data_IF_315568271762
#
_entry.id   IF_315568271762
#
_cell.length_a   1.000
_cell.length_b   1.000
_cell.length_c   1.000
_cell.angle_alpha   90.00
_cell.angle_beta   90.00
_cell.angle_gamma   90.00
#
_symmetry.space_group_name_H-M   'P 1'
#
loop_
_entity.id
_entity.type
_entity.pdbx_description
1 polymer ?
#
# COMPACT_ATOMS: atom_id res chain seq x y z
N UNK A 1 -7.15 61.13 34.42
CA UNK A 1 -6.38 59.81 33.76
C UNK A 1 -7.49 58.66 33.84
N UNK A 2 -7.69 58.09 32.60
CA UNK A 2 -8.08 56.27 32.42
C UNK A 2 -9.60 56.42 32.67
N UNK A 3 -10.24 56.75 31.69
CA UNK A 3 -11.81 56.18 31.38
C UNK A 3 -11.90 54.58 31.37
N UNK A 4 -12.54 53.84 32.11
CA UNK A 4 -12.76 52.34 32.48
C UNK A 4 -13.78 52.68 31.09
N UNK A 5 -13.46 51.74 29.71
CA UNK A 5 -14.24 50.88 29.02
C UNK A 5 -14.64 50.04 29.79
N UNK A 6 -15.43 50.02 29.73
CA UNK A 6 -16.65 48.42 30.15
C UNK A 6 -16.63 47.48 28.90
N UNK A 7 -15.86 47.26 28.43
CA UNK A 7 -16.24 46.28 27.28
C UNK A 7 -17.31 45.15 27.63
N UNK A 8 -17.87 45.54 26.85
CA UNK A 8 -19.70 45.02 27.11
C UNK A 8 -19.27 43.21 26.38
N UNK A 9 -19.34 42.28 27.49
CA UNK A 9 -19.39 41.03 26.65
C UNK A 9 -20.65 40.44 26.54
N UNK A 10 -20.94 40.84 25.60
CA UNK A 10 -22.90 40.39 25.21
C UNK A 10 -22.23 38.41 24.96
N UNK A 11 -22.86 37.69 26.14
CA UNK A 11 -22.50 36.16 26.41
C UNK A 11 -23.62 35.35 25.33
N UNK A 12 -22.42 34.89 24.05
CA UNK A 12 -22.96 33.72 23.44
C UNK A 12 -24.09 33.38 23.88
N UNK A 13 -25.40 32.84 23.55
CA UNK A 13 -26.26 32.52 23.78
C UNK A 13 -26.47 30.75 23.56
N UNK A 14 -26.92 30.22 24.71
CA UNK A 14 -27.12 28.27 24.36
C UNK A 14 -27.23 28.26 23.49
N UNK A 15 -28.91 28.97 22.88
CA UNK A 15 -29.42 28.59 21.44
C UNK A 15 -28.15 28.71 20.53
N UNK A 16 -27.71 29.65 20.08
CA UNK A 16 -26.66 29.97 19.20
C UNK A 16 -25.20 28.55 19.35
N UNK A 17 -25.16 28.12 20.51
CA UNK A 17 -24.39 27.00 20.36
C UNK A 17 -24.68 25.82 20.07
N UNK A 18 -26.26 25.23 20.42
CA UNK A 18 -27.11 24.34 20.17
C UNK A 18 -26.87 24.43 18.38
N UNK A 19 -27.35 25.87 17.42
CA UNK A 19 -27.74 25.46 16.30
C UNK A 19 -26.09 25.32 15.85
N UNK A 20 -25.46 25.38 15.70
CA UNK A 20 -23.78 25.16 15.50
C UNK A 20 -23.42 23.44 15.24
N UNK A 21 -23.69 23.00 16.99
CA UNK A 21 -23.10 21.65 17.11
C UNK A 21 -24.34 20.60 16.55
N UNK A 22 -25.58 21.34 16.16
CA UNK A 22 -26.74 20.33 15.37
C UNK A 22 -26.43 20.43 13.83
N UNK A 23 -25.38 21.58 13.81
CA UNK A 23 -24.99 21.47 11.80
C UNK A 23 -23.67 20.26 11.52
N UNK A 24 -23.09 20.70 12.76
CA UNK A 24 -21.31 20.05 13.07
C UNK A 24 -22.02 18.32 12.65
N UNK A 25 -22.76 18.13 13.92
CA UNK A 25 -22.91 16.97 14.03
C UNK A 25 -23.86 16.12 12.38
N UNK A 26 -24.64 16.83 11.95
CA UNK A 26 -24.94 16.37 10.15
C UNK A 26 -24.04 15.96 9.37
N UNK A 27 -23.23 17.18 9.68
CA UNK A 27 -21.98 17.28 8.68
C UNK A 27 -21.15 15.58 8.92
N UNK A 28 -20.84 15.80 10.44
CA UNK A 28 -19.87 14.73 10.87
C UNK A 28 -20.45 12.95 10.44
N UNK A 29 -21.59 13.24 10.33
CA UNK A 29 -22.69 11.66 9.90
C UNK A 29 -22.44 11.30 8.79
N UNK A 30 -22.21 12.28 7.84
CA UNK A 30 -22.42 11.68 6.65
C UNK A 30 -20.56 11.86 6.31
N UNK A 31 -19.13 12.63 6.29
CA UNK A 31 -18.12 12.83 6.32
C UNK A 31 -17.49 11.49 6.77
N UNK A 32 -17.74 11.43 8.00
CA UNK A 32 -16.29 10.02 8.84
C UNK A 32 -16.51 9.11 7.94
N UNK A 33 -17.71 7.95 7.25
CA UNK A 33 -17.73 7.21 6.69
C UNK A 33 -16.97 7.64 5.45
N UNK A 34 -17.47 8.49 4.94
CA UNK A 34 -17.08 9.46 3.65
C UNK A 34 -15.39 9.08 3.28
N UNK A 35 -14.72 10.18 4.56
CA UNK A 35 -13.43 10.01 4.78
C UNK A 35 -12.38 9.10 4.94
N UNK A 36 -12.83 7.56 5.82
CA UNK A 36 -13.27 6.26 6.13
C UNK A 36 -12.34 5.37 4.46
N UNK A 37 -13.25 5.62 4.05
CA UNK A 37 -13.74 4.70 2.62
C UNK A 37 -12.08 5.65 1.52
N UNK A 38 -11.99 7.12 1.50
CA UNK A 38 -11.11 7.62 0.98
C UNK A 38 -9.94 6.91 1.14
N UNK A 39 -9.65 6.63 2.70
CA UNK A 39 -8.16 6.43 3.35
C UNK A 39 -8.04 4.92 2.68
N UNK A 40 -9.04 4.23 3.31
CA UNK A 40 -8.26 2.80 2.59
C UNK A 40 -8.21 2.19 1.25
N UNK A 41 -8.84 3.51 1.08
CA UNK A 41 -8.40 3.27 -0.97
C UNK A 41 -7.15 4.24 -1.23
N UNK A 42 -6.74 4.90 -0.60
CA UNK A 42 -5.25 5.58 -0.91
C UNK A 42 -4.36 4.66 -0.39
N UNK A 43 -4.64 4.08 0.91
CA UNK A 43 -3.54 2.99 1.73
C UNK A 43 -3.43 1.76 0.57
N UNK A 44 -4.72 1.41 -0.46
CA UNK A 44 -4.28 0.20 -0.87
C UNK A 44 -3.58 0.65 -2.39
N UNK A 45 -3.71 1.74 -2.67
CA UNK A 45 -3.22 2.20 -4.34
C UNK A 45 -1.93 2.32 -3.77
N UNK A 46 -1.38 2.83 -2.36
CA UNK A 46 0.06 2.99 -2.20
C UNK A 46 0.18 1.71 -1.93
N UNK A 47 -0.10 0.96 -1.14
CA UNK A 47 0.51 -0.60 -1.79
C UNK A 47 0.76 -1.04 -3.06
N UNK A 48 -0.23 -1.28 -4.17
CA UNK A 48 -0.25 -1.41 -4.98
C UNK A 48 0.92 -0.82 -6.09
N UNK A 49 0.84 0.53 -5.70
CA UNK A 49 1.97 1.00 -6.11
C UNK A 49 4.12 0.58 -5.67
N UNK A 50 3.34 0.15 -4.63
CA UNK A 50 5.03 0.19 -3.86
C UNK A 50 5.01 -1.34 -4.47
N UNK A 51 3.79 -2.58 -4.60
CA UNK A 51 4.08 -3.76 -5.40
C UNK A 51 4.51 -3.70 -6.79
N UNK A 52 4.51 -2.69 -7.81
CA UNK A 52 4.54 -2.38 -8.85
C UNK A 52 6.17 -1.83 -9.05
N UNK A 53 6.23 -1.10 -8.19
CA UNK A 53 8.15 -0.57 -7.46
C UNK A 53 9.38 -1.89 -7.27
N UNK A 54 8.60 -2.39 -6.67
CA UNK A 54 9.20 -3.93 -6.32
C UNK A 54 9.71 -4.83 -7.56
N UNK A 55 8.81 -4.73 -8.48
CA UNK A 55 9.23 -5.54 -9.63
C UNK A 55 9.99 -4.96 -10.35
N UNK A 56 9.64 -3.51 -10.51
CA UNK A 56 10.05 -2.72 -11.00
C UNK A 56 11.77 -2.48 -11.08
N UNK A 57 12.43 -2.73 -9.44
CA UNK A 57 13.51 -3.26 -9.36
C UNK A 57 14.01 -4.41 -9.72
N UNK A 58 13.27 -5.41 -9.71
CA UNK A 58 13.60 -6.72 -9.80
C UNK A 58 13.96 -6.85 -11.05
N UNK A 59 12.93 -6.27 -12.42
CA UNK A 59 13.79 -5.97 -13.67
C UNK A 59 15.09 -5.37 -13.78
N UNK A 60 15.56 -4.47 -12.98
CA UNK A 60 16.59 -3.94 -13.16
C UNK A 60 17.63 -4.52 -12.77
N UNK A 61 17.24 -5.37 -10.87
CA UNK A 61 18.46 -6.26 -10.91
C UNK A 61 18.58 -7.23 -12.15
N UNK A 62 17.55 -7.57 -12.76
CA UNK A 62 18.11 -9.02 -13.63
C UNK A 62 18.55 -8.59 -14.66
N UNK A 63 18.26 -7.31 -15.43
CA UNK A 63 18.93 -6.54 -16.33
C UNK A 63 20.56 -6.36 -16.12
N UNK A 64 20.61 -6.08 -14.58
CA UNK A 64 22.45 -5.51 -14.49
C UNK A 64 23.29 -6.94 -13.90
N UNK A 65 22.28 -7.96 -13.03
CA UNK A 65 23.48 -8.83 -12.49
C UNK A 65 23.23 -10.08 -13.00
N UNK A 66 22.50 -10.08 -13.94
CA UNK A 66 22.34 -11.57 -13.85
C UNK A 66 22.05 -12.99 -13.47
N UNK A 67 20.95 -12.54 -12.34
CA UNK A 67 20.87 -13.72 -11.27
C UNK A 67 20.60 -15.18 -11.65
N UNK A 68 21.42 -16.07 -10.93
CA UNK A 68 21.12 -17.63 -11.56
C UNK A 68 19.05 -18.16 -10.92
N UNK A 69 18.64 -18.64 -12.15
CA UNK A 69 17.42 -19.32 -12.07
C UNK A 69 17.53 -20.53 -11.57
N UNK A 70 16.69 -21.09 -10.29
CA UNK A 70 16.54 -22.76 -10.31
C UNK A 70 16.36 -23.40 -11.52
N UNK A 71 17.38 -24.42 -11.88
CA UNK A 71 17.04 -25.56 -13.15
C UNK A 71 15.75 -26.16 -13.31
N UNK A 72 15.19 -26.70 -12.22
CA UNK A 72 14.21 -27.27 -12.19
C UNK A 72 13.26 -26.82 -11.98
N UNK A 73 12.85 -25.26 -11.53
CA UNK A 73 11.83 -24.79 -11.25
C UNK A 73 11.78 -23.55 -12.58
N UNK A 74 12.92 -23.04 -12.97
CA UNK A 74 13.47 -21.74 -14.07
C UNK A 74 12.78 -20.65 -13.36
N UNK A 75 12.53 -20.64 -11.43
CA UNK A 75 12.18 -19.50 -10.63
C UNK A 75 13.63 -18.73 -10.17
N UNK A 76 13.17 -17.52 -9.76
CA UNK A 76 13.79 -16.98 -8.69
C UNK A 76 13.06 -16.60 -7.49
N UNK A 77 13.18 -17.01 -6.30
CA UNK A 77 12.46 -16.29 -4.96
C UNK A 77 12.97 -15.39 -4.42
N UNK A 78 12.96 -13.87 -4.03
CA UNK A 78 13.45 -13.05 -3.14
C UNK A 78 12.12 -13.19 -2.29
N UNK A 79 12.66 -12.95 -1.16
CA UNK A 79 11.89 -13.25 0.39
C UNK A 79 12.43 -12.34 1.06
N UNK A 80 11.95 -10.57 0.94
CA UNK A 80 11.80 -9.49 2.36
C UNK A 80 11.21 -10.52 3.49
N UNK A 81 12.21 -10.43 4.80
CA UNK A 81 11.23 -10.42 6.32
C UNK A 81 10.68 -9.63 6.51
N UNK A 82 10.09 -9.19 7.68
CA UNK A 82 9.56 -7.95 8.40
C UNK A 82 10.77 -7.69 9.01
N UNK A 83 11.66 -8.50 9.55
CA UNK A 83 13.06 -7.55 9.78
C UNK A 83 14.09 -7.26 9.29
N UNK A 84 14.04 -7.10 7.78
CA UNK A 84 14.65 -6.80 6.78
C UNK A 84 15.84 -7.17 5.96
N UNK A 85 15.71 -8.75 6.30
CA UNK A 85 16.70 -9.55 6.14
C UNK A 85 16.43 -10.31 4.58
N UNK A 86 17.47 -10.50 3.62
CA UNK A 86 16.98 -10.79 2.51
C UNK A 86 16.95 -12.11 2.16
N UNK A 87 16.72 -13.13 1.41
CA UNK A 87 17.15 -14.58 1.50
C UNK A 87 16.47 -14.98 -0.22
N UNK A 88 17.16 -15.33 -0.61
CA UNK A 88 17.20 -16.24 -1.95
C UNK A 88 16.91 -17.70 -2.27
N UNK A 89 16.20 -18.15 -3.57
CA UNK A 89 15.78 -19.48 -3.54
C UNK A 89 16.07 -19.20 -5.58
N UNK A 90 17.35 -20.03 -5.85
CA UNK A 90 18.50 -20.76 -5.58
C UNK A 90 19.50 -19.63 -4.97
N UNK A 91 19.80 -20.60 -3.65
CA UNK A 91 20.96 -19.98 -2.99
C UNK A 91 22.17 -19.79 -3.91
N UNK A 92 22.64 -18.70 -3.53
CA UNK A 92 23.98 -17.78 -4.18
C UNK A 92 23.33 -16.47 -4.86
N UNK A 93 22.54 -16.33 -5.15
CA UNK A 93 21.71 -14.53 -5.89
C UNK A 93 22.00 -13.63 -4.26
N UNK A 94 22.38 -12.30 -4.46
CA UNK A 94 23.11 -11.68 -3.96
C UNK A 94 22.70 -10.08 -4.58
N UNK A 95 22.57 -8.97 -4.14
CA UNK A 95 22.61 -7.80 -4.74
C UNK A 95 21.11 -7.03 -4.83
N UNK A 96 20.29 -7.71 -4.92
CA UNK A 96 18.93 -7.44 -4.83
C UNK A 96 18.73 -5.84 -3.58
N UNK A 97 19.32 -5.82 -2.64
CA UNK A 97 19.01 -4.95 -1.56
C UNK A 97 19.32 -3.52 -2.23
N UNK A 98 20.25 -3.52 -3.02
CA UNK A 98 20.81 -2.43 -3.67
C UNK A 98 19.93 -1.66 -4.55
N UNK A 99 18.93 -2.48 -4.86
CA UNK A 99 17.42 -1.67 -6.04
C UNK A 99 16.29 -1.41 -5.16
N UNK A 100 16.42 -1.92 -4.09
CA UNK A 100 15.08 -1.98 -3.21
C UNK A 100 15.35 -1.14 -1.83
N UNK A 101 14.18 -0.12 -2.23
CA UNK A 101 14.15 1.42 -1.78
C UNK A 101 12.78 1.23 -0.47
N UNK A 102 12.10 -0.13 -0.01
CA UNK A 102 11.22 -0.28 0.81
C UNK A 102 11.24 -1.32 1.98
N UNK A 103 10.31 -1.04 2.93
CA UNK A 103 10.42 -1.57 4.03
C UNK A 103 9.68 -2.30 4.75
N UNK A 104 8.81 -2.75 3.28
CA UNK A 104 7.84 -3.93 3.72
C UNK A 104 8.30 -5.20 3.80
N UNK A 105 7.69 -6.41 4.31
CA UNK A 105 7.80 -7.66 4.12
C UNK A 105 7.40 -8.02 2.51
N UNK A 106 7.83 -8.72 1.60
CA UNK A 106 7.37 -9.10 0.51
C UNK A 106 7.92 -11.08 0.37
N UNK A 107 7.67 -11.50 -0.69
CA UNK A 107 7.77 -12.65 -1.19
C UNK A 107 8.23 -11.95 -2.91
N UNK A 108 8.72 -12.23 -3.95
CA UNK A 108 8.92 -11.94 -5.29
C UNK A 108 9.08 -13.22 -5.69
N UNK A 109 8.59 -13.68 -6.96
CA UNK A 109 8.93 -14.99 -7.12
C UNK A 109 8.61 -14.54 -9.02
N UNK A 110 10.25 -14.64 -9.40
CA UNK A 110 10.35 -14.26 -10.82
C UNK A 110 10.51 -15.91 -11.46
N UNK A 111 9.50 -16.36 -12.49
CA UNK A 111 9.76 -17.75 -13.39
C UNK A 111 10.33 -17.18 -14.61
N UNK A 112 11.05 -17.75 -15.12
CA UNK A 112 11.55 -17.90 -16.88
C UNK A 112 10.50 -18.71 -17.49
N UNK A 113 9.76 -18.32 -18.76
CA UNK A 113 9.41 -19.41 -19.57
C UNK A 113 10.12 -19.10 -20.70
N UNK A 114 10.55 -20.07 -21.80
CA UNK A 114 10.95 -19.64 -23.40
C UNK A 114 11.75 -18.60 -23.68
N UNK A 115 12.45 -17.52 -22.48
CA UNK A 115 12.71 -16.63 -23.00
C UNK A 115 11.61 -15.29 -22.39
N UNK A 116 10.91 -15.49 -22.10
CA UNK A 116 10.10 -14.36 -21.37
C UNK A 116 10.35 -14.89 -19.76
N UNK A 117 10.32 -13.69 -18.89
CA UNK A 117 10.27 -13.30 -17.74
C UNK A 117 8.57 -13.03 -17.24
N UNK A 118 8.17 -13.29 -15.82
CA UNK A 118 7.36 -12.92 -15.32
C UNK A 118 7.31 -12.88 -14.37
N UNK A 119 6.94 -11.44 -13.41
CA UNK A 119 6.89 -11.17 -12.38
C UNK A 119 5.81 -11.93 -11.40
N UNK A 120 5.77 -12.29 -9.90
CA UNK A 120 4.60 -12.21 -8.88
C UNK A 120 5.08 -11.58 -8.07
N UNK A 121 3.84 -11.38 -7.00
CA UNK A 121 4.69 -10.96 -5.21
C UNK A 121 3.18 -11.52 -4.68
N UNK A 122 3.84 -11.84 -3.04
CA UNK A 122 3.16 -12.63 -2.42
C UNK A 122 3.41 -12.17 -0.81
N UNK A 123 3.09 -12.58 -0.39
CA UNK A 123 2.95 -11.68 0.95
C UNK A 123 3.45 -10.33 1.44
N UNK A 124 2.66 -9.20 1.22
CA UNK A 124 2.89 -7.95 0.88
C UNK A 124 1.71 -7.43 1.08
N UNK A 125 1.85 -6.37 1.57
CA UNK A 125 0.11 -5.51 1.89
C UNK A 125 -0.40 -5.33 0.85
N UNK A 126 -0.38 -4.94 -0.28
CA UNK A 126 -1.17 -5.50 -1.91
C UNK A 126 -1.87 -6.75 -1.78
N UNK A 127 -1.52 -7.61 -1.37
CA UNK A 127 -1.96 -9.45 -1.52
C UNK A 127 -2.69 -9.07 -0.34
N UNK A 128 -3.03 -8.63 0.58
CA UNK A 128 -3.76 -8.53 2.08
C UNK A 128 -5.04 -7.96 1.87
N UNK A 129 -6.08 -8.57 2.48
CA UNK A 129 -7.97 -8.22 2.56
C UNK A 129 -7.98 -6.69 3.02
N UNK A 130 -8.13 -5.87 2.09
CA UNK A 130 -8.83 -4.80 2.27
C UNK A 130 -10.27 -4.80 2.13
N UNK A 131 -10.72 -4.89 3.58
CA UNK A 131 -11.99 -5.33 4.24
C UNK A 131 -12.86 -3.77 3.32
N UNK A 132 -13.67 -3.85 2.35
CA UNK A 132 -14.09 -2.87 1.56
C UNK A 132 -16.03 -3.28 2.00
N UNK A 133 -16.16 -1.96 2.99
CA UNK A 133 -17.34 -2.34 3.13
C UNK A 133 -18.18 -1.86 2.06
N UNK A 134 -18.91 -2.99 1.52
CA UNK A 134 -19.99 -3.06 0.23
C UNK A 134 -19.25 -3.24 -1.26
N UNK A 135 -17.97 -3.68 -1.48
CA UNK A 135 -17.60 -4.18 -2.62
C UNK A 135 -16.93 -5.43 -2.88
N UNK A 136 -17.05 -6.37 -3.72
CA UNK A 136 -16.71 -7.35 -4.02
C UNK A 136 -14.72 -7.37 -3.79
N UNK A 137 -14.29 -8.38 -3.21
CA UNK A 137 -13.12 -8.71 -3.37
C UNK A 137 -12.81 -9.04 -5.36
N UNK A 138 -11.67 -7.93 -5.64
CA UNK A 138 -11.22 -8.09 -7.23
C UNK A 138 -10.44 -9.32 -6.80
N UNK A 139 -10.28 -9.29 -5.93
CA UNK A 139 -8.96 -10.59 -5.77
C UNK A 139 -9.08 -11.64 -4.40
N UNK A 140 -8.28 -12.56 -4.61
CA UNK A 140 -8.73 -13.50 -3.30
C UNK A 140 -7.50 -13.51 -1.92
N UNK A 141 -7.60 -12.96 -0.88
CA UNK A 141 -6.91 -12.52 0.23
C UNK A 141 -5.59 -13.44 0.25
N UNK A 142 -4.26 -13.23 0.48
CA UNK A 142 -3.10 -13.82 0.22
C UNK A 142 -3.09 -14.56 -0.90
N UNK A 143 -3.71 -14.80 -2.40
CA UNK A 143 -2.89 -15.23 -3.41
C UNK A 143 -1.95 -14.00 -3.93
N UNK A 144 -0.68 -14.73 -4.78
CA UNK A 144 0.20 -13.66 -5.30
C UNK A 144 -0.43 -13.24 -6.58
N UNK A 145 0.03 -12.04 -6.32
CA UNK A 145 -0.28 -11.20 -7.59
C UNK A 145 0.66 -10.98 -8.56
N UNK A 146 0.48 -11.32 -9.90
CA UNK A 146 0.91 -11.43 -10.84
C UNK A 146 1.25 -9.49 -11.55
N UNK A 147 2.07 -9.28 -12.54
CA UNK A 147 2.40 -7.57 -12.97
C UNK A 147 1.44 -7.12 -13.22
N UNK A 148 0.59 -7.92 -14.57
CA UNK A 148 -0.99 -7.46 -14.81
C UNK A 148 -2.01 -7.05 -14.21
N UNK A 149 -2.16 -8.38 -13.01
CA UNK A 149 -3.14 -7.99 -12.10
C UNK A 149 -2.51 -6.46 -11.18
N UNK A 150 -1.51 -6.21 -10.84
CA UNK A 150 -1.67 -5.28 -9.82
C UNK A 150 -1.54 -3.82 -11.23
N UNK A 151 -0.81 -3.76 -11.94
CA UNK A 151 -1.83 -2.63 -13.22
C UNK A 151 -2.85 -2.53 -13.15
N UNK A 152 -3.94 -3.64 -13.64
CA UNK A 152 -4.71 -3.32 -13.54
C UNK A 152 -5.86 -2.90 -12.15
N UNK A 153 -5.38 -3.54 -11.33
CA UNK A 153 -5.64 -2.85 -9.90
C UNK A 153 -5.59 -1.13 -9.75
N UNK A 154 -4.13 -1.01 -10.11
CA UNK A 154 -4.04 0.17 -10.15
C UNK A 154 -5.11 1.30 -10.92
N UNK A 155 -5.22 1.02 -12.10
CA UNK A 155 -6.00 1.96 -12.75
C UNK A 155 -7.72 2.22 -12.20
#
# INVERSE_FOLDING_TARGET
MMKKILKNQKGLTLIELLAVIVILGIIAAIAVPAIGNIIANSERKADLTEASQIIGSAKLYIASEGPTFDPSANTLKITKAADGSLSYLPTGNTGFEGYLDKSDAFELTITKNGGALTFSIDAHPSTEDYAQPGLSPAHVKGAALSETQIETLIR
#
